data_IF_867556877105
#
_entry.id   IF_867556877105
#
_cell.length_a   1.000
_cell.length_b   1.000
_cell.length_c   1.000
_cell.angle_alpha   90.00
_cell.angle_beta   90.00
_cell.angle_gamma   90.00
#
_symmetry.space_group_name_H-M   'P 1'
#
loop_
_entity.id
_entity.type
_entity.pdbx_description
1 polymer ?
#
# COMPACT_ATOMS: atom_id res chain seq x y z
N UNK A 1 14.20 -12.97 -14.08
CA UNK A 1 12.70 -12.64 -13.75
C UNK A 1 12.41 -10.80 -13.48
N UNK A 2 11.86 -10.52 -14.24
CA UNK A 2 11.62 -9.17 -13.69
C UNK A 2 11.04 -8.30 -12.69
N UNK A 3 11.65 -7.07 -12.10
CA UNK A 3 11.07 -6.38 -10.97
C UNK A 3 9.86 -5.24 -11.53
N UNK A 4 8.84 -5.19 -10.28
CA UNK A 4 7.84 -4.59 -11.07
C UNK A 4 8.42 -2.77 -10.23
N UNK A 5 9.73 -2.23 -10.70
CA UNK A 5 9.95 -1.23 -9.84
C UNK A 5 9.04 0.06 -9.68
N UNK A 6 8.99 0.61 -8.45
CA UNK A 6 7.74 1.89 -8.33
C UNK A 6 8.86 3.20 -8.64
N UNK A 7 8.65 3.72 -9.64
CA UNK A 7 9.23 4.69 -9.89
C UNK A 7 8.94 6.33 -8.95
N UNK A 8 7.13 6.30 -8.71
CA UNK A 8 6.87 7.31 -7.74
C UNK A 8 5.30 6.81 -7.47
N UNK A 9 5.56 7.28 -6.54
CA UNK A 9 4.11 6.95 -5.23
C UNK A 9 4.01 7.91 -4.63
N UNK A 10 2.51 8.34 -4.99
CA UNK A 10 1.42 9.66 -4.77
C UNK A 10 0.81 9.29 -3.47
N UNK A 11 0.30 10.39 -2.70
CA UNK A 11 -0.38 10.32 -1.12
C UNK A 11 -1.29 11.04 -1.14
N UNK A 12 -2.51 10.16 -1.62
CA UNK A 12 -3.57 10.70 -0.66
C UNK A 12 -3.91 11.84 0.61
N UNK A 13 -4.30 12.63 0.75
CA UNK A 13 -4.80 12.90 1.79
C UNK A 13 -5.26 12.08 2.91
N UNK A 14 -6.23 11.01 2.55
CA UNK A 14 -6.77 10.09 3.49
C UNK A 14 -5.62 9.12 4.18
N UNK A 15 -4.73 8.70 3.30
CA UNK A 15 -3.67 8.34 3.38
C UNK A 15 -2.53 8.91 4.36
N UNK A 16 -2.48 10.31 4.26
CA UNK A 16 -1.67 10.92 5.50
C UNK A 16 -1.83 11.20 6.65
N UNK A 17 -3.19 11.43 6.78
CA UNK A 17 -4.42 11.55 7.68
C UNK A 17 -4.02 10.30 8.78
N UNK A 18 -4.52 9.20 7.80
CA UNK A 18 -3.84 8.13 8.64
C UNK A 18 -3.08 7.31 8.90
N UNK A 19 -2.20 7.67 8.13
CA UNK A 19 -0.90 7.34 8.83
C UNK A 19 0.13 8.20 9.78
N UNK A 20 -0.40 9.84 10.17
CA UNK A 20 -0.08 10.16 11.24
C UNK A 20 -0.49 10.02 12.39
N UNK A 21 -1.85 8.81 12.45
CA UNK A 21 -2.50 8.59 13.67
C UNK A 21 -2.02 7.10 13.58
N UNK A 22 -1.24 6.95 13.24
CA UNK A 22 -0.53 5.37 13.33
C UNK A 22 0.76 5.24 14.54
N UNK A 23 0.18 3.94 15.26
CA UNK A 23 1.48 3.93 16.56
C UNK A 23 2.75 4.28 15.90
N UNK A 24 3.97 4.98 16.55
CA UNK A 24 5.26 5.16 16.30
C UNK A 24 6.49 3.88 15.68
N UNK A 25 5.60 2.59 16.16
CA UNK A 25 6.67 1.18 15.44
C UNK A 25 5.83 0.79 13.78
N UNK A 26 4.21 1.24 13.72
CA UNK A 26 3.48 0.89 12.46
C UNK A 26 4.30 1.62 11.54
N UNK A 27 4.46 3.37 11.87
CA UNK A 27 4.98 3.79 10.67
C UNK A 27 5.97 3.93 10.14
N UNK A 28 6.62 3.07 11.44
CA UNK A 28 8.46 2.93 10.38
C UNK A 28 8.13 1.85 10.12
N UNK A 29 7.78 0.76 10.66
CA UNK A 29 7.91 -0.38 9.46
C UNK A 29 6.68 -0.03 8.18
N UNK A 30 5.61 0.51 8.13
CA UNK A 30 5.35 1.15 6.67
C UNK A 30 6.26 1.79 6.02
N UNK A 31 7.43 2.40 6.66
CA UNK A 31 8.23 3.24 5.47
C UNK A 31 8.83 2.64 5.35
N UNK A 32 9.54 0.89 5.83
CA UNK A 32 10.46 0.38 5.33
C UNK A 32 9.75 -0.89 4.27
N UNK A 33 8.33 -0.96 4.36
CA UNK A 33 7.87 -1.55 3.69
C UNK A 33 7.66 -0.89 2.44
N UNK A 34 7.05 0.37 2.39
CA UNK A 34 7.26 1.13 1.07
C UNK A 34 8.29 1.29 0.12
N UNK A 35 9.92 1.30 1.06
CA UNK A 35 10.52 1.13 0.17
C UNK A 35 11.01 -0.29 -0.49
N UNK A 36 10.64 -1.34 -0.22
CA UNK A 36 10.66 -2.63 -0.49
C UNK A 36 9.35 -2.70 -2.18
N UNK A 37 8.24 -2.20 -1.28
CA UNK A 37 7.51 -1.99 -2.78
C UNK A 37 8.02 -0.87 -3.73
N UNK A 38 8.33 0.04 -3.65
CA UNK A 38 8.86 0.68 -4.71
C UNK A 38 10.54 0.17 -5.14
N UNK A 39 10.69 -1.33 -4.21
CA UNK A 39 11.77 -2.04 -5.50
C UNK A 39 11.73 -2.83 -6.13
N UNK A 40 9.96 -3.19 -5.59
CA UNK A 40 9.02 -4.37 -6.27
C UNK A 40 8.16 -4.57 -5.46
N UNK A 41 6.87 -4.13 -6.60
CA UNK A 41 5.76 -4.22 -5.79
C UNK A 41 5.06 -5.31 -5.43
N UNK A 42 5.87 -6.34 -5.48
CA UNK A 42 5.40 -7.82 -6.14
C UNK A 42 6.03 -8.55 -5.32
N UNK A 43 7.09 -7.87 -4.61
CA UNK A 43 7.88 -8.77 -3.47
C UNK A 43 6.78 -9.69 -2.92
N UNK A 44 7.44 -11.33 -2.49
CA UNK A 44 6.66 -11.89 -1.85
C UNK A 44 6.35 -11.45 -0.28
N UNK A 45 6.51 -10.93 0.49
CA UNK A 45 6.90 -10.58 2.31
C UNK A 45 6.03 -9.46 1.70
N UNK A 46 5.54 -8.39 0.68
CA UNK A 46 4.04 -7.57 0.74
C UNK A 46 2.90 -8.05 0.50
N UNK A 47 3.02 -9.61 0.08
CA UNK A 47 1.52 -10.22 -0.49
C UNK A 47 0.53 -9.16 -1.24
N UNK A 48 1.38 -8.72 -2.23
CA UNK A 48 0.53 -7.81 -3.06
C UNK A 48 -0.39 -8.33 -3.77
N UNK A 49 -1.62 -7.80 -3.72
CA UNK A 49 -3.23 -8.47 -4.37
C UNK A 49 -3.89 -7.28 -4.91
N UNK A 50 -4.99 -7.95 -5.82
CA UNK A 50 -5.70 -7.27 -6.30
C UNK A 50 -7.41 -7.36 -5.55
N UNK A 51 -7.80 -6.67 -5.33
CA UNK A 51 -9.09 -6.73 -4.60
C UNK A 51 -10.12 -6.86 -5.65
N UNK A 52 -11.10 -7.19 -5.21
CA UNK A 52 -12.27 -7.67 -5.91
C UNK A 52 -13.52 -6.50 -5.02
N UNK A 53 -14.75 -7.37 -6.00
CA UNK A 53 -16.11 -6.72 -6.42
C UNK A 53 -16.14 -5.21 -6.55
N UNK A 54 -16.71 -4.27 -5.49
CA UNK A 54 -16.53 -2.89 -6.03
C UNK A 54 -15.01 -2.02 -5.76
N UNK A 55 -14.37 -2.56 -5.41
CA UNK A 55 -13.06 -2.78 -5.19
C UNK A 55 -11.87 -3.37 -6.32
N UNK A 56 -12.39 -3.37 -7.30
CA UNK A 56 -11.67 -4.23 -8.79
C UNK A 56 -10.96 -3.84 -9.28
N UNK A 57 -10.32 -2.06 -8.81
CA UNK A 57 -9.51 -1.71 -10.05
C UNK A 57 -8.33 -1.17 -8.82
N UNK A 58 -8.68 -1.80 -6.97
CA UNK A 58 -7.63 -1.14 -6.33
C UNK A 58 -6.77 -2.14 -5.91
N UNK A 59 -5.37 -2.49 -5.50
CA UNK A 59 -4.91 -3.26 -4.53
C UNK A 59 -4.21 -3.00 -3.27
N UNK A 60 -4.06 -3.70 -2.67
CA UNK A 60 -3.48 -3.85 -1.26
C UNK A 60 -2.17 -4.68 -1.08
N UNK A 61 -1.29 -3.91 -0.39
CA UNK A 61 -0.28 -5.24 0.23
C UNK A 61 0.02 -4.67 1.89
N UNK A 62 0.37 -5.75 2.37
CA UNK A 62 0.91 -5.73 3.71
C UNK A 62 1.78 -5.03 4.12
N UNK A 63 1.81 -4.46 5.28
CA UNK A 63 2.39 -3.92 6.38
C UNK A 63 3.22 -4.91 7.36
N UNK A 64 1.87 -5.52 7.73
CA UNK A 64 2.29 -6.94 8.65
C UNK A 64 0.79 -7.31 8.77
N UNK A 65 0.83 -8.19 10.08
CA UNK A 65 -0.21 -9.00 9.90
C UNK A 65 -1.72 -8.43 9.86
N UNK A 66 -1.62 -7.03 10.59
CA UNK A 66 -2.74 -6.52 10.52
C UNK A 66 -3.12 -4.91 9.54
N UNK A 67 -2.22 -4.64 9.37
CA UNK A 67 -2.28 -3.62 8.26
C UNK A 67 -1.69 -3.67 7.28
N UNK A 68 -2.60 -2.85 6.31
CA UNK A 68 -2.66 -2.78 5.06
C UNK A 68 -2.27 -1.83 4.28
N UNK A 69 -1.91 -1.65 3.19
CA UNK A 69 -2.14 -0.15 2.50
C UNK A 69 -2.91 -0.25 1.04
N UNK A 70 -3.65 0.52 0.76
CA UNK A 70 -4.74 -0.01 -0.40
C UNK A 70 -4.38 1.69 -1.08
N UNK A 71 -3.55 0.69 -2.57
CA UNK A 71 -3.74 1.79 -3.74
C UNK A 71 -3.94 1.20 -4.63
N UNK A 72 -3.69 1.93 -6.44
CA UNK A 72 -4.21 1.68 -7.24
C UNK A 72 -2.46 2.41 -7.84
N UNK A 73 -2.88 1.11 -9.38
CA UNK A 73 -1.62 1.70 -10.48
C UNK A 73 -2.37 2.79 -10.98
N UNK A 74 -1.53 3.98 -11.08
CA UNK A 74 -1.41 4.88 -12.72
C UNK A 74 -1.55 4.46 -13.84
N UNK A 75 0.02 3.97 -13.64
CA UNK A 75 0.43 3.42 -14.73
C UNK A 75 1.34 2.07 -14.02
N UNK A 76 2.02 1.89 -15.16
CA UNK A 76 3.23 0.30 -14.72
C UNK A 76 4.44 1.10 -13.79
N UNK A 77 4.37 2.22 -13.08
CA UNK A 77 5.46 2.51 -12.43
C UNK A 77 5.38 3.68 -11.53
N UNK A 78 3.66 3.74 -11.50
CA UNK A 78 3.18 5.06 -10.39
C UNK A 78 2.08 4.45 -10.53
N UNK A 79 1.94 4.70 -8.49
CA UNK A 79 1.03 3.93 -8.01
C UNK A 79 0.48 5.60 -6.95
N UNK A 80 -1.09 5.52 -6.61
CA UNK A 80 -1.63 6.44 -5.16
C UNK A 80 -2.07 5.53 -4.31
N UNK A 81 -1.11 5.64 -3.30
CA UNK A 81 -1.39 4.79 -2.08
C UNK A 81 -2.98 5.96 -1.37
N UNK A 82 -4.17 4.95 -1.07
CA UNK A 82 -5.63 5.97 -0.73
C UNK A 82 -5.31 5.91 0.62
N UNK A 83 -5.17 4.89 1.11
CA UNK A 83 -5.07 4.69 2.82
C UNK A 83 -4.53 3.90 3.35
N UNK A 84 -4.69 3.77 5.07
CA UNK A 84 -3.39 2.43 4.92
C UNK A 84 -4.31 2.36 6.35
N UNK A 85 -4.14 1.10 6.81
CA UNK A 85 -4.74 0.42 8.37
C UNK A 85 -5.21 -1.01 8.04
N UNK A 86 -6.34 -1.16 9.08
CA UNK A 86 -6.72 -2.95 9.49
C UNK A 86 -7.40 -2.92 8.33
N UNK A 87 -8.38 -4.25 8.34
CA UNK A 87 -8.69 -4.74 7.33
C UNK A 87 -10.20 -3.61 7.58
N UNK A 88 -10.19 -2.87 8.32
CA UNK A 88 -11.73 -1.67 8.26
C UNK A 88 -11.56 -0.83 7.20
N UNK A 89 -10.29 -0.11 6.58
CA UNK A 89 -10.03 0.63 5.49
C UNK A 89 -11.10 0.12 4.40
N UNK A 90 -11.18 -1.37 4.10
CA UNK A 90 -12.29 -1.77 2.63
C UNK A 90 -13.46 -1.42 3.31
N UNK A 91 -13.74 -0.89 4.55
CA UNK A 91 -15.06 -0.63 4.84
C UNK A 91 -15.40 0.33 4.56
N UNK A 92 -17.33 0.68 3.83
CA UNK A 92 -17.69 1.68 3.46
C UNK A 92 -18.80 2.32 3.91
#
# INVERSE_FOLDING_TARGET
>A
MTLRRISKVEYASLFEKNFENLPEHIKKLAAKKDKLFQQNAFHPSLETHKLGGKLKNDWAYSVNRDYRIHFYFVNDNTVVYLNIGTHEIYKK
#
